data_IF_489182633463
#
_entry.id   IF_489182633463
#
_cell.length_a   1.000
_cell.length_b   1.000
_cell.length_c   1.000
_cell.angle_alpha   90.00
_cell.angle_beta   90.00
_cell.angle_gamma   90.00
#
_symmetry.space_group_name_H-M   'P 1'
#
loop_
_entity.id
_entity.type
_entity.pdbx_description
1 polymer ?
#
# COMPACT_ATOMS: atom_id res chain seq x y z
N UNK A 1 32.18 -24.51 0.08
CA UNK A 1 30.53 -24.05 0.15
C UNK A 1 30.30 -23.58 -1.66
N UNK A 2 29.05 -24.10 -1.99
CA UNK A 2 29.56 -24.25 -3.25
C UNK A 2 28.94 -23.43 -4.27
N UNK A 3 29.55 -23.28 -5.53
CA UNK A 3 29.14 -22.65 -6.65
C UNK A 3 27.71 -22.41 -7.20
N UNK A 4 27.29 -23.67 -7.11
CA UNK A 4 25.43 -23.54 -7.36
C UNK A 4 24.81 -23.17 -6.83
N UNK A 5 24.99 -22.97 -5.12
CA UNK A 5 24.24 -21.88 -4.73
C UNK A 5 23.80 -20.21 -5.27
N UNK A 6 24.99 -20.19 -5.76
CA UNK A 6 24.87 -18.84 -6.01
C UNK A 6 24.66 -18.91 -7.44
N UNK A 7 24.85 -19.93 -8.19
CA UNK A 7 24.12 -19.58 -9.90
C UNK A 7 22.31 -19.70 -9.27
N UNK A 8 21.40 -20.63 -8.44
CA UNK A 8 20.28 -20.91 -8.25
C UNK A 8 19.68 -18.99 -7.75
N UNK A 9 20.66 -18.61 -6.71
CA UNK A 9 20.18 -17.12 -5.85
C UNK A 9 20.64 -16.14 -7.09
N UNK A 10 21.88 -16.42 -8.50
CA UNK A 10 21.78 -15.37 -9.28
C UNK A 10 20.48 -15.55 -10.27
N UNK A 11 19.69 -16.65 -10.70
CA UNK A 11 18.90 -16.86 -11.69
C UNK A 11 17.20 -16.53 -10.89
N UNK A 12 17.11 -16.96 -10.01
CA UNK A 12 16.07 -16.51 -9.08
C UNK A 12 16.08 -14.69 -8.96
N UNK A 13 16.86 -13.86 -8.96
CA UNK A 13 17.37 -12.78 -8.44
C UNK A 13 16.94 -11.97 -9.93
N UNK A 14 17.66 -12.45 -11.00
CA UNK A 14 16.96 -12.36 -12.13
C UNK A 14 15.66 -12.49 -12.51
N UNK A 15 15.02 -13.52 -12.23
CA UNK A 15 13.63 -14.11 -12.21
C UNK A 15 12.82 -12.61 -11.40
N UNK A 16 13.54 -12.40 -10.00
CA UNK A 16 12.55 -11.42 -9.29
C UNK A 16 12.76 -10.09 -9.84
N UNK A 17 13.80 -9.64 -10.51
CA UNK A 17 14.10 -8.53 -11.38
C UNK A 17 12.95 -8.20 -12.74
N UNK A 18 13.01 -9.15 -13.15
CA UNK A 18 11.72 -9.38 -14.47
C UNK A 18 10.82 -9.36 -13.86
N UNK A 19 10.03 -9.57 -13.00
CA UNK A 19 8.66 -9.85 -12.22
C UNK A 19 8.85 -8.03 -11.90
N UNK A 20 9.43 -7.35 -11.55
CA UNK A 20 9.73 -6.21 -10.59
C UNK A 20 9.64 -5.04 -11.89
N UNK A 21 10.08 -5.44 -13.19
CA UNK A 21 10.13 -4.55 -14.11
C UNK A 21 8.55 -4.39 -14.94
N UNK A 22 8.42 -6.08 -15.20
CA UNK A 22 7.31 -6.16 -16.18
C UNK A 22 5.58 -6.26 -15.52
N UNK A 23 5.87 -6.68 -14.35
CA UNK A 23 4.49 -6.54 -13.58
C UNK A 23 4.32 -5.51 -12.29
N UNK A 24 5.20 -5.40 -11.49
CA UNK A 24 4.95 -4.76 -10.75
C UNK A 24 5.15 -3.02 -10.95
N UNK A 25 6.06 -2.64 -11.64
CA UNK A 25 6.14 -1.10 -11.55
C UNK A 25 4.56 -0.27 -12.64
N UNK A 26 4.48 -0.95 -13.46
CA UNK A 26 3.16 -0.45 -14.28
C UNK A 26 1.79 -1.04 -13.35
N UNK A 27 1.60 -1.81 -12.60
CA UNK A 27 0.55 -2.13 -11.35
C UNK A 27 0.77 -0.71 -10.37
N UNK A 28 1.70 -0.47 -10.04
CA UNK A 28 2.44 0.07 -8.89
C UNK A 28 1.85 1.69 -9.58
N UNK A 29 2.67 1.89 -11.27
CA UNK A 29 2.04 3.17 -11.55
C UNK A 29 0.23 3.74 -11.40
N UNK A 30 -0.04 2.59 -11.69
CA UNK A 30 -1.83 2.87 -12.11
C UNK A 30 -2.04 3.08 -10.40
N UNK A 31 -1.50 2.29 -9.11
CA UNK A 31 -2.04 2.54 -8.37
C UNK A 31 -2.09 3.99 -7.62
N UNK A 32 -0.55 3.98 -7.89
CA UNK A 32 -0.67 6.06 -7.54
C UNK A 32 -1.34 7.06 -8.39
N UNK A 33 -1.94 6.84 -9.05
CA UNK A 33 -2.97 7.63 -10.49
C UNK A 33 -4.25 7.14 -9.55
N UNK A 34 -4.72 5.87 -9.03
CA UNK A 34 -6.08 5.73 -8.88
C UNK A 34 -5.63 6.57 -7.53
N UNK A 35 -4.38 6.81 -6.84
CA UNK A 35 -4.81 8.26 -6.03
C UNK A 35 -4.64 9.29 -6.10
N UNK A 36 -3.95 9.38 -6.84
CA UNK A 36 -3.85 10.92 -7.32
C UNK A 36 -5.23 11.29 -8.13
N UNK A 37 -6.17 10.65 -8.40
CA UNK A 37 -7.51 10.78 -8.92
C UNK A 37 -8.49 11.17 -8.44
N UNK A 38 -8.49 10.17 -6.73
CA UNK A 38 -8.82 10.22 -5.52
C UNK A 38 -8.50 11.87 -5.44
N UNK A 39 -7.61 12.47 -5.14
CA UNK A 39 -7.05 13.62 -4.49
C UNK A 39 -7.41 14.67 -5.02
N UNK A 40 -7.28 14.56 -6.13
CA UNK A 40 -8.15 15.83 -7.40
C UNK A 40 -9.98 15.83 -6.55
N UNK A 41 -10.33 14.48 -6.94
CA UNK A 41 -11.90 14.14 -6.33
C UNK A 41 -12.04 14.68 -5.52
N UNK A 42 -11.13 14.36 -3.71
CA UNK A 42 -11.35 14.72 -2.77
C UNK A 42 -11.45 16.23 -2.62
N UNK A 43 -10.43 17.02 -3.43
CA UNK A 43 -10.16 18.44 -3.25
C UNK A 43 -11.36 18.93 -4.02
N UNK A 44 -12.41 18.76 -4.87
CA UNK A 44 -13.69 19.28 -5.72
C UNK A 44 -14.87 18.50 -5.03
N UNK A 45 -14.39 17.89 -3.68
CA UNK A 45 -15.51 17.67 -3.09
C UNK A 45 -16.55 17.00 -3.64
N UNK A 46 -16.27 15.69 -4.25
CA UNK A 46 -17.00 14.84 -5.38
C UNK A 46 -17.41 13.85 -4.47
N UNK A 47 -16.41 13.26 -3.46
CA UNK A 47 -16.37 12.11 -2.76
C UNK A 47 -17.65 12.31 -1.50
N UNK A 48 -18.38 11.11 -1.53
CA UNK A 48 -19.52 11.24 -0.75
C UNK A 48 -18.66 11.49 0.60
N UNK A 49 -19.59 11.44 2.03
CA UNK A 49 -19.46 12.05 3.24
C UNK A 49 -18.94 10.51 3.76
N UNK A 50 -20.02 9.88 3.24
CA UNK A 50 -20.15 7.95 3.96
C UNK A 50 -18.74 7.25 3.82
N UNK A 51 -18.28 7.78 2.42
CA UNK A 51 -16.41 6.89 2.05
C UNK A 51 -15.67 6.99 3.07
N UNK A 52 -16.11 8.04 3.62
CA UNK A 52 -14.75 8.64 4.26
C UNK A 52 -14.73 8.71 6.11
N UNK A 53 -16.27 7.52 6.47
CA UNK A 53 -16.85 7.89 8.04
C UNK A 53 -15.76 7.07 8.91
N UNK A 54 -15.33 5.42 8.24
CA UNK A 54 -14.78 4.70 9.26
C UNK A 54 -12.98 4.74 8.58
N UNK A 55 -12.48 5.17 10.18
CA UNK A 55 -10.96 5.19 10.17
C UNK A 55 -10.19 5.46 9.49
N UNK A 56 -9.77 6.22 7.80
CA UNK A 56 -9.12 6.11 7.37
C UNK A 56 -8.73 7.78 6.73
N UNK A 57 -6.99 7.64 7.30
CA UNK A 57 -6.57 8.59 7.92
C UNK A 57 -6.61 9.60 6.31
N UNK A 58 -7.71 10.08 5.49
CA UNK A 58 -7.32 10.57 4.25
C UNK A 58 -7.93 12.30 4.79
N UNK A 59 -7.22 12.90 5.47
CA UNK A 59 -7.04 13.98 6.20
C UNK A 59 -5.79 15.46 4.73
N UNK A 60 -6.60 16.20 4.08
CA UNK A 60 -5.94 17.06 3.52
C UNK A 60 -5.43 16.56 2.18
N UNK A 61 -5.84 16.54 1.13
CA UNK A 61 -5.46 16.31 0.01
C UNK A 61 -4.25 17.55 -0.58
N UNK A 62 -3.02 17.94 -1.32
CA UNK A 62 -2.67 18.93 -1.95
C UNK A 62 -3.61 20.20 -2.21
N UNK A 63 -3.74 21.29 -1.60
CA UNK A 63 -4.24 22.69 -2.28
C UNK A 63 -4.11 22.97 -3.68
N UNK A 64 -2.85 22.22 -4.14
CA UNK A 64 -2.20 22.82 -5.06
C UNK A 64 -2.79 22.03 -6.49
N UNK A 65 -2.97 22.33 -7.55
CA UNK A 65 -3.31 21.55 -8.83
C UNK A 65 -1.63 20.82 -9.66
N UNK A 66 -1.07 20.97 -8.68
CA UNK A 66 0.54 20.27 -9.32
C UNK A 66 0.68 18.94 -9.16
N UNK A 67 0.85 18.66 -10.65
CA UNK A 67 0.40 17.33 -10.79
C UNK A 67 1.64 16.07 -9.88
N UNK A 68 3.18 16.66 -9.66
CA UNK A 68 4.07 16.56 -8.83
C UNK A 68 3.94 16.33 -7.41
N UNK A 69 2.99 17.32 -6.57
CA UNK A 69 3.44 17.67 -5.79
C UNK A 69 1.69 16.00 -4.93
N UNK A 70 1.33 16.08 -6.33
CA UNK A 70 -0.25 14.93 -6.13
C UNK A 70 0.60 13.66 -5.99
N UNK A 71 1.39 13.62 -6.96
CA UNK A 71 1.74 12.21 -7.09
C UNK A 71 2.83 11.75 -5.72
N UNK A 72 3.48 12.95 -5.19
CA UNK A 72 4.19 12.87 -4.00
C UNK A 72 3.54 12.53 -2.42
N UNK A 73 2.17 13.20 -2.66
CA UNK A 73 1.57 13.03 -1.52
C UNK A 73 1.08 11.58 -1.79
N UNK A 74 0.84 10.86 -3.02
CA UNK A 74 0.22 9.51 -3.05
C UNK A 74 1.16 8.49 -2.98
N UNK A 75 2.40 8.58 -3.19
CA UNK A 75 3.36 7.62 -2.78
C UNK A 75 3.54 7.75 -1.28
N UNK A 76 3.24 8.64 -0.43
CA UNK A 76 3.43 8.58 1.00
C UNK A 76 2.42 8.36 1.35
N UNK A 77 1.26 8.32 1.01
CA UNK A 77 0.02 7.70 1.39
C UNK A 77 -0.15 6.25 0.96
N UNK A 78 -0.07 5.60 -0.14
CA UNK A 78 0.78 4.41 -0.24
C UNK A 78 1.67 3.42 0.09
N UNK A 79 2.67 4.34 0.76
CA UNK A 79 3.72 3.87 1.85
C UNK A 79 3.50 3.73 3.16
N UNK A 80 3.19 4.39 3.77
CA UNK A 80 2.18 4.61 4.87
C UNK A 80 0.99 3.35 5.17
N UNK A 81 0.68 2.89 4.24
CA UNK A 81 -0.74 1.83 3.99
C UNK A 81 0.17 0.53 3.86
N UNK A 82 1.15 0.19 3.19
CA UNK A 82 1.79 -0.85 2.80
C UNK A 82 3.10 -1.21 4.30
N UNK A 83 3.26 -0.18 5.10
CA UNK A 83 3.55 -0.20 5.78
C UNK A 83 3.31 -0.55 7.07
N UNK A 84 1.61 -0.20 7.13
CA UNK A 84 0.92 -0.83 7.87
C UNK A 84 0.80 -2.26 7.55
N UNK A 85 0.76 -2.72 6.68
CA UNK A 85 -0.13 -4.11 6.28
C UNK A 85 1.33 -4.98 6.55
N UNK A 86 2.84 -4.33 6.29
CA UNK A 86 3.98 -5.34 6.42
C UNK A 86 3.92 -5.18 8.38
N UNK A 87 3.41 -4.36 8.94
CA UNK A 87 3.44 -4.29 10.32
C UNK A 87 2.55 -5.40 10.91
N UNK A 88 1.29 -5.61 10.24
CA UNK A 88 0.49 -6.65 10.47
C UNK A 88 0.94 -8.29 9.97
N UNK A 89 1.79 -8.18 9.01
CA UNK A 89 2.10 -9.54 8.48
C UNK A 89 1.57 -10.06 7.43
N UNK A 90 0.82 -8.91 6.43
CA UNK A 90 0.03 -9.02 5.97
C UNK A 90 -1.12 -10.10 6.44
N UNK A 91 -1.57 -10.70 7.55
CA UNK A 91 -2.74 -11.51 8.22
C UNK A 91 -3.84 -10.63 9.01
N UNK A 92 -4.50 -9.82 7.61
CA UNK A 92 -5.98 -9.27 8.12
C UNK A 92 -7.23 -9.94 7.34
N UNK A 93 -7.96 -10.56 8.80
CA UNK A 93 -8.87 -11.53 8.32
C UNK A 93 -9.97 -10.43 8.90
N UNK A 94 -10.50 -9.78 7.32
CA UNK A 94 -11.78 -9.05 7.23
C UNK A 94 -13.25 -8.89 7.57
N UNK A 95 -13.44 -10.54 7.94
CA UNK A 95 -14.48 -11.38 8.01
C UNK A 95 -14.47 -11.07 9.95
N UNK A 96 -13.44 -11.99 10.38
CA UNK A 96 -13.01 -12.56 11.41
C UNK A 96 -12.84 -11.71 12.48
N UNK A 97 -12.01 -10.41 11.51
CA UNK A 97 -11.48 -9.11 12.88
C UNK A 97 -12.46 -8.13 13.31
N UNK A 98 -13.95 -8.20 12.01
CA UNK A 98 -14.96 -7.05 11.42
C UNK A 98 -13.81 -5.71 11.00
N UNK A 99 -12.98 -6.42 10.03
CA UNK A 99 -12.37 -5.02 9.19
C UNK A 99 -12.84 -4.64 8.31
N UNK A 100 -13.90 -4.68 7.78
CA UNK A 100 -14.70 -4.39 6.49
C UNK A 100 -13.38 -2.82 6.03
N UNK A 101 -13.40 -1.96 7.44
CA UNK A 101 -13.55 -0.47 7.23
C UNK A 101 -11.87 -0.35 6.19
N UNK A 102 -11.29 -1.53 6.01
CA UNK A 102 -9.99 -1.57 5.12
C UNK A 102 -10.27 -1.33 3.35
N UNK A 103 -11.64 -1.99 3.15
CA UNK A 103 -11.81 -1.78 1.91
C UNK A 103 -11.96 0.19 1.42
N UNK A 104 -12.51 0.71 2.96
CA UNK A 104 -12.85 2.19 2.69
C UNK A 104 -11.56 2.84 2.25
N UNK A 105 -10.39 2.34 2.43
CA UNK A 105 -9.15 2.99 2.02
C UNK A 105 -8.98 2.94 0.92
N UNK A 106 -8.67 4.08 0.02
CA UNK A 106 -8.35 4.17 -1.67
C UNK A 106 -6.93 3.44 -1.51
N UNK A 107 -6.25 3.31 -1.20
CA UNK A 107 -4.71 2.68 -1.05
C UNK A 107 -5.19 1.08 -1.20
N UNK A 108 -5.85 0.78 -0.22
CA UNK A 108 -6.15 -0.87 -0.52
C UNK A 108 -7.35 -0.99 -1.49
N UNK A 109 -8.27 -0.39 -1.94
CA UNK A 109 -8.57 -0.22 -3.18
C UNK A 109 -7.58 -0.20 -4.46
N UNK A 110 -6.87 0.63 -4.50
CA UNK A 110 -5.97 0.83 -5.41
C UNK A 110 -5.44 -0.28 -5.66
N UNK A 111 -4.74 -0.78 -4.65
CA UNK A 111 -3.84 -2.11 -4.69
C UNK A 111 -4.93 -3.46 -4.86
N UNK A 112 -5.81 -3.75 -5.22
CA UNK A 112 -6.93 -4.76 -5.00
C UNK A 112 -7.10 -4.48 -6.90
N UNK A 113 -7.32 -3.01 -7.15
CA UNK A 113 -7.69 -3.09 -8.72
C UNK A 113 -6.77 -3.18 -9.28
N UNK A 114 -5.29 -2.94 -9.03
CA UNK A 114 -4.29 -3.50 -9.76
C UNK A 114 -3.53 -4.29 -9.25
N UNK A 115 -4.21 -5.65 -9.09
CA UNK A 115 -3.89 -6.87 -8.52
C UNK A 115 -2.54 -7.01 -7.79
N UNK A 116 -2.20 -5.91 -7.07
CA UNK A 116 -1.20 -6.34 -6.00
C UNK A 116 -1.62 -6.72 -4.70
N UNK A 117 -2.95 -6.78 -4.42
CA UNK A 117 -3.55 -7.19 -3.33
C UNK A 117 -4.54 -7.85 -3.97
N UNK A 118 -4.89 -9.35 -3.42
CA UNK A 118 -6.35 -10.04 -3.67
C UNK A 118 -7.01 -10.30 -1.91
N UNK A 119 -8.65 -9.91 -2.23
CA UNK A 119 -9.20 -10.51 -0.67
C UNK A 119 -9.55 -11.90 -1.39
N UNK A 120 -9.04 -13.44 0.08
CA UNK A 120 -9.74 -13.83 0.10
C UNK A 120 -10.97 -14.35 0.71
N UNK A 121 -11.90 -15.35 0.08
CA UNK A 121 -12.85 -15.24 0.75
C UNK A 121 -13.09 -16.30 2.01
N UNK A 122 -12.81 -17.52 1.70
CA UNK A 122 -12.54 -18.66 2.80
C UNK A 122 -10.98 -18.99 2.97
N UNK A 123 -10.49 -19.28 4.25
CA UNK A 123 -10.11 -18.03 4.76
C UNK A 123 -10.66 -16.74 4.14
N UNK A 124 -11.09 -15.64 5.08
CA UNK A 124 -11.57 -14.61 4.21
C UNK A 124 -10.35 -13.22 4.94
N UNK A 125 -9.02 -13.09 4.16
CA UNK A 125 -8.01 -12.87 4.34
C UNK A 125 -8.11 -12.03 2.82
N UNK A 126 -6.90 -10.53 3.41
CA UNK A 126 -6.22 -9.70 2.36
C UNK A 126 -4.62 -10.11 2.51
N UNK A 127 -4.46 -10.28 1.13
CA UNK A 127 -3.06 -10.65 1.31
C UNK A 127 -2.24 -10.03 -0.24
N UNK A 128 -0.86 -9.72 0.05
CA UNK A 128 0.11 -9.17 -1.13
C UNK A 128 -0.17 -10.60 -2.41
N UNK A 129 -0.06 -10.17 -3.42
CA UNK A 129 -0.13 -11.25 -4.70
C UNK A 129 1.31 -12.14 -4.68
N UNK A 130 2.15 -11.50 -4.13
CA UNK A 130 3.84 -12.06 -3.76
C UNK A 130 4.18 -11.18 -2.33
N UNK A 131 5.00 -11.91 -1.44
CA UNK A 131 6.02 -11.80 -0.33
C UNK A 131 6.71 -10.76 -0.74
N UNK A 132 7.10 -10.69 -2.17
CA UNK A 132 8.06 -9.79 -2.84
C UNK A 132 7.41 -8.29 -2.77
N UNK A 133 6.16 -8.21 -2.78
CA UNK A 133 5.77 -6.96 -3.12
C UNK A 133 6.07 -6.01 -1.83
N UNK A 134 6.51 -6.61 -0.32
CA UNK A 134 7.08 -6.03 0.43
C UNK A 134 8.44 -5.33 0.30
N UNK A 135 9.37 -6.17 -0.04
CA UNK A 135 10.31 -5.55 -0.27
C UNK A 135 10.22 -4.45 -1.73
N UNK A 136 9.51 -4.83 -2.40
CA UNK A 136 9.32 -3.68 -3.53
C UNK A 136 9.01 -2.81 -3.37
N UNK A 137 7.87 -2.42 -2.79
CA UNK A 137 7.00 -1.06 -1.89
C UNK A 137 8.19 -0.31 -1.07
N UNK A 138 9.01 -0.91 -0.20
CA UNK A 138 10.20 -0.18 0.17
C UNK A 138 10.72 0.13 -0.69
N UNK A 139 11.70 -0.81 -1.73
CA UNK A 139 12.41 -0.44 -2.74
C UNK A 139 12.28 0.64 -3.62
N UNK A 140 11.03 0.89 -3.90
CA UNK A 140 10.59 1.32 -4.82
C UNK A 140 9.81 3.03 -4.81
N UNK A 141 9.40 2.77 -3.42
CA UNK A 141 9.44 4.03 -3.04
C UNK A 141 10.23 4.96 -2.28
N UNK A 142 11.75 4.27 -2.71
CA UNK A 142 12.85 5.09 -2.58
C UNK A 142 12.34 6.76 -2.30
N UNK A 143 11.96 7.22 -0.88
CA UNK A 143 12.15 8.58 -0.80
C UNK A 143 13.11 9.41 -0.75
N UNK A 144 13.34 10.23 -2.08
CA UNK A 144 14.04 11.37 -1.82
C UNK A 144 13.96 12.13 -0.12
N UNK A 145 15.85 12.08 0.90
CA UNK A 145 15.59 12.14 1.81
C UNK A 145 15.00 13.58 2.42
N UNK A 146 14.36 14.68 1.56
CA UNK A 146 13.41 15.52 2.52
C UNK A 146 12.15 14.80 2.63
N UNK A 147 12.01 14.31 1.79
CA UNK A 147 10.15 13.38 1.38
C UNK A 147 10.57 12.40 2.84
N UNK A 148 11.34 11.89 3.27
CA UNK A 148 11.48 10.72 3.70
C UNK A 148 11.10 11.44 5.03
N UNK A 149 11.61 12.54 5.80
CA UNK A 149 11.60 13.29 7.00
C UNK A 149 10.04 14.00 6.29
N UNK A 150 9.07 14.32 5.83
CA UNK A 150 7.66 14.05 5.54
C UNK A 150 6.80 12.82 5.88
N UNK A 151 7.54 11.66 5.06
CA UNK A 151 6.81 10.68 5.35
C UNK A 151 6.66 10.13 6.93
N UNK A 152 8.13 10.44 7.69
CA UNK A 152 8.34 10.00 9.37
C UNK A 152 6.84 11.17 10.09
N UNK A 153 7.17 12.35 9.64
CA UNK A 153 6.58 13.43 10.26
C UNK A 153 4.82 13.32 10.06
N UNK A 154 4.59 12.71 8.68
CA UNK A 154 3.47 11.98 8.54
C UNK A 154 2.92 11.20 9.18
N UNK A 155 3.94 10.36 9.49
CA UNK A 155 3.43 8.32 10.63
C UNK A 155 3.25 9.08 11.74
N UNK A 156 4.20 9.81 12.16
CA UNK A 156 4.04 10.25 13.70
C UNK A 156 2.91 11.03 13.92
N UNK A 157 2.43 11.93 13.07
CA UNK A 157 0.78 12.81 14.05
C UNK A 157 -0.21 12.70 13.05
N UNK A 158 0.25 11.80 11.72
CA UNK A 158 -1.28 11.44 11.23
C UNK A 158 -1.15 10.22 10.01
N UNK A 159 -0.30 9.27 10.83
CA UNK A 159 0.01 7.57 10.26
C UNK A 159 -1.35 6.83 10.33
N UNK A 160 -1.72 6.22 9.57
CA UNK A 160 -2.26 4.97 9.26
C UNK A 160 -1.85 4.19 10.88
N UNK A 161 -2.73 3.89 11.94
CA UNK A 161 -2.95 2.71 12.64
C UNK A 161 -4.11 1.79 12.38
N UNK A 162 -4.11 0.65 11.90
CA UNK A 162 -5.03 -0.10 11.58
C UNK A 162 -5.01 -1.44 12.42
N UNK A 163 -3.36 -0.94 13.44
CA UNK A 163 -3.35 -2.07 14.17
C UNK A 163 -4.64 -2.34 15.21
N UNK A 164 -5.56 -1.95 15.82
CA UNK A 164 -6.20 -2.57 16.37
C UNK A 164 -7.55 -3.46 15.45
N UNK A 165 -7.37 -3.28 14.25
CA UNK A 165 -7.90 -4.03 12.99
C UNK A 165 -7.36 -4.96 12.35
N UNK A 166 -6.04 -4.95 12.54
CA UNK A 166 -5.14 -5.92 12.31
C UNK A 166 -4.39 -7.31 13.76
N UNK A 167 -5.73 -6.92 14.16
CA UNK A 167 -4.94 -7.90 15.66
C UNK A 167 -5.28 -9.69 15.25
N UNK A 168 -3.78 -9.68 14.46
CA UNK A 168 -3.92 -10.79 14.68
C UNK A 168 -3.72 -12.06 16.04
N UNK A 169 -5.15 -12.11 17.08
CA UNK A 169 -5.08 -12.91 18.04
C UNK A 169 -5.58 -13.87 17.65
N UNK A 170 -4.88 -15.02 17.45
CA UNK A 170 -5.03 -16.61 17.74
C UNK A 170 -5.26 -16.93 16.85
N UNK A 171 -4.97 -17.12 15.05
CA UNK A 171 -4.79 -18.60 14.68
C UNK A 171 -3.11 -18.72 14.02
N UNK A 172 -2.46 -19.36 15.29
CA UNK A 172 -1.45 -20.32 15.07
C UNK A 172 -1.58 -21.49 13.72
#
# INVERSE_FOLDING_TARGET
MSENSSKFEDIVDAYLAYLQVTVVNPAMDRALSHLQKFAVDARNGRILKDKLCFGAPWRHPPSSDDPTLCRQWAKIQLMDFVQCLVNAEFGVNYLADCSLEIFDDPSAIALLEVGLLYSQRDPSFLRPLSRGIQRLVQERIQLQSKTSLQYLWQRVIRGRSYRHLMLEVGYK
#
